data_IF_402558482676
#
_entry.id   IF_402558482676
#
_cell.length_a   1.000
_cell.length_b   1.000
_cell.length_c   1.000
_cell.angle_alpha   90.00
_cell.angle_beta   90.00
_cell.angle_gamma   90.00
#
_symmetry.space_group_name_H-M   'P 1'
#
loop_
_entity.id
_entity.type
_entity.pdbx_description
1 polymer ?
#
# COMPACT_ATOMS: atom_id res chain seq x y z
N UNK A 1 -12.08 -2.93 22.62
CA UNK A 1 -13.11 -3.02 21.65
C UNK A 1 -13.78 -4.17 21.40
N UNK A 2 -15.03 -4.97 21.42
CA UNK A 2 -15.31 -6.63 21.40
C UNK A 2 -15.24 -6.58 19.76
N UNK A 3 -14.62 -7.55 19.54
CA UNK A 3 -14.20 -8.06 17.95
C UNK A 3 -15.71 -8.69 16.94
N UNK A 4 -16.19 -7.83 16.07
CA UNK A 4 -17.03 -8.80 15.13
C UNK A 4 -18.45 -7.58 14.70
N UNK A 5 -17.92 -6.77 14.99
CA UNK A 5 -19.53 -5.61 14.60
C UNK A 5 -19.06 -5.03 13.03
N UNK A 6 -19.54 -4.98 12.31
CA UNK A 6 -19.26 -5.06 11.19
C UNK A 6 -19.79 -3.56 10.64
N UNK A 7 -18.90 -2.62 10.77
CA UNK A 7 -19.17 -0.83 10.10
C UNK A 7 -20.12 -0.66 8.90
N UNK A 8 -21.16 0.30 9.16
CA UNK A 8 -21.32 0.30 7.78
C UNK A 8 -20.50 1.76 7.35
N UNK A 9 -20.63 1.73 6.22
CA UNK A 9 -19.84 3.08 5.73
C UNK A 9 -20.10 4.05 5.58
N UNK A 10 -21.82 4.86 6.04
CA UNK A 10 -22.32 5.30 6.28
C UNK A 10 -21.89 5.90 7.74
N UNK A 11 -21.91 4.89 8.83
CA UNK A 11 -21.59 5.19 10.08
C UNK A 11 -19.77 5.61 10.49
N UNK A 12 -19.11 5.10 9.73
CA UNK A 12 -17.67 5.52 9.68
C UNK A 12 -17.80 6.63 8.61
N UNK A 13 -18.24 7.48 7.71
CA UNK A 13 -18.22 8.31 7.59
C UNK A 13 -18.92 9.61 8.53
N UNK A 14 -19.69 9.31 9.16
CA UNK A 14 -20.60 10.21 10.52
C UNK A 14 -19.85 10.29 11.47
N UNK A 15 -19.00 8.93 12.14
CA UNK A 15 -18.30 9.16 13.68
C UNK A 15 -16.83 8.84 13.34
N UNK A 16 -16.79 8.47 12.36
CA UNK A 16 -15.10 7.82 12.46
C UNK A 16 -14.19 9.18 12.29
N UNK A 17 -13.04 8.82 13.19
CA UNK A 17 -11.92 10.13 13.30
C UNK A 17 -11.68 10.26 11.73
N UNK A 18 -12.11 11.73 11.35
CA UNK A 18 -11.87 12.16 10.18
C UNK A 18 -10.01 12.79 10.26
N UNK A 19 -9.51 13.14 8.73
CA UNK A 19 -8.13 13.59 8.60
C UNK A 19 -8.07 14.34 7.63
N UNK A 20 -7.84 15.08 7.61
CA UNK A 20 -7.92 15.86 5.84
C UNK A 20 -6.13 15.50 6.04
N UNK A 21 -5.66 15.22 4.61
CA UNK A 21 -4.31 15.35 4.59
C UNK A 21 -3.65 15.80 2.85
N UNK A 22 -2.89 15.41 2.48
CA UNK A 22 -2.41 15.16 0.97
C UNK A 22 -1.50 14.00 0.84
N UNK A 23 -2.48 12.98 0.30
CA UNK A 23 -2.71 11.67 0.20
C UNK A 23 -1.81 10.90 -0.72
N UNK A 24 -0.69 10.65 -0.92
CA UNK A 24 0.05 10.19 -1.86
C UNK A 24 -0.39 8.63 -1.88
N UNK A 25 -0.70 8.00 -2.94
CA UNK A 25 -1.21 6.57 -3.57
C UNK A 25 0.52 6.04 -3.82
N UNK A 26 0.36 4.97 -2.80
CA UNK A 26 1.78 4.27 -2.67
C UNK A 26 1.99 3.29 -3.85
N UNK A 27 0.54 2.26 -3.88
CA UNK A 27 0.27 1.23 -4.50
C UNK A 27 -1.09 0.67 -4.75
N UNK A 28 -1.27 0.46 -5.92
CA UNK A 28 -2.64 -0.60 -5.63
C UNK A 28 -2.50 -2.05 -6.03
N UNK A 29 -3.38 -2.89 -5.77
CA UNK A 29 -4.08 -4.22 -6.06
C UNK A 29 -5.16 -4.41 -6.13
N UNK A 30 -5.53 -5.61 -7.21
CA UNK A 30 -7.06 -5.76 -7.35
C UNK A 30 -6.92 -7.27 -7.16
N UNK A 31 -7.58 -8.18 -6.60
CA UNK A 31 -7.78 -9.37 -6.75
C UNK A 31 -9.84 -9.61 -6.55
N UNK A 32 -9.70 -10.73 -7.80
CA UNK A 32 -11.29 -11.02 -7.98
C UNK A 32 -10.98 -12.82 -8.05
N UNK A 33 -12.28 -12.84 -7.30
CA UNK A 33 -12.47 -14.05 -6.63
C UNK A 33 -13.57 -15.14 -7.46
N UNK A 34 -13.55 -16.49 -7.29
CA UNK A 34 -14.77 -16.71 -8.55
C UNK A 34 -15.80 -16.56 -8.41
N UNK A 35 -16.67 -15.82 -7.51
CA UNK A 35 -17.72 -14.79 -7.72
C UNK A 35 -18.01 -13.49 -8.25
N UNK A 36 -17.18 -13.31 -9.22
CA UNK A 36 -16.64 -12.30 -10.42
C UNK A 36 -17.00 -10.60 -8.68
N UNK A 37 -16.56 -10.90 -7.52
CA UNK A 37 -16.23 -10.14 -6.75
C UNK A 37 -14.60 -9.48 -6.76
N UNK A 38 -14.67 -8.24 -7.18
CA UNK A 38 -13.05 -7.65 -7.58
C UNK A 38 -12.95 -6.85 -6.33
N UNK A 39 -11.90 -7.64 -5.80
CA UNK A 39 -11.02 -6.39 -4.31
C UNK A 39 -9.88 -5.41 -4.90
N UNK A 40 -10.52 -4.24 -4.32
CA UNK A 40 -8.77 -3.28 -4.99
C UNK A 40 -8.30 -2.76 -3.50
N UNK A 41 -7.36 -2.74 -3.31
CA UNK A 41 -6.73 -2.43 -2.02
C UNK A 41 -5.72 -1.17 -2.49
N UNK A 42 -6.43 0.11 -1.99
CA UNK A 42 -4.92 1.06 -2.89
C UNK A 42 -4.59 1.31 -1.19
N UNK A 43 -3.32 2.01 -1.11
CA UNK A 43 -2.35 2.37 0.18
C UNK A 43 -1.87 3.64 -0.20
N UNK A 44 -2.08 4.51 0.56
CA UNK A 44 -1.96 5.90 0.91
C UNK A 44 -0.81 6.17 1.40
N UNK A 45 -0.20 7.34 1.99
CA UNK A 45 0.31 7.94 2.79
C UNK A 45 0.50 9.71 2.79
N UNK A 46 -0.29 9.85 3.96
CA UNK A 46 -0.17 11.23 4.22
C UNK A 46 1.30 12.14 4.28
N UNK A 47 1.24 12.88 3.41
CA UNK A 47 2.08 13.57 3.26
C UNK A 47 2.45 14.96 4.78
N UNK A 48 1.18 15.13 5.22
CA UNK A 48 1.54 16.27 6.40
C UNK A 48 1.70 15.20 8.11
N UNK A 49 0.88 14.57 7.55
CA UNK A 49 0.43 13.11 9.19
C UNK A 49 1.61 12.36 9.24
N UNK A 50 2.33 11.93 7.91
CA UNK A 50 2.67 10.70 8.03
C UNK A 50 2.28 9.37 8.12
N UNK A 51 0.51 9.30 8.16
CA UNK A 51 -0.43 8.37 8.00
C UNK A 51 -0.25 7.71 7.30
N UNK A 52 -0.64 6.14 7.23
CA UNK A 52 -0.69 5.05 5.93
C UNK A 52 -1.86 4.72 6.42
N UNK A 53 -2.80 4.74 5.21
CA UNK A 53 -4.52 4.40 4.81
C UNK A 53 -4.39 3.00 3.92
N UNK A 54 -5.85 2.15 4.08
CA UNK A 54 -5.98 1.34 2.86
C UNK A 54 -7.48 1.60 2.84
N UNK A 55 -7.64 2.54 1.40
CA UNK A 55 -9.19 2.22 0.97
C UNK A 55 -9.07 0.69 0.57
N UNK A 56 -9.89 0.34 0.57
CA UNK A 56 -10.40 -1.20 0.64
C UNK A 56 -11.86 -1.32 0.02
N UNK A 57 -12.25 -1.46 -1.38
CA UNK A 57 -12.88 -1.10 -2.18
C UNK A 57 -13.12 -2.60 -2.70
N UNK A 58 -14.77 -2.49 -3.37
CA UNK A 58 -15.47 -4.11 -3.71
C UNK A 58 -16.14 -3.68 -5.21
N UNK A 59 -16.20 -4.48 -6.15
CA UNK A 59 -16.86 -3.74 -7.12
C UNK A 59 -17.60 -5.72 -7.72
N UNK A 60 -18.57 -5.84 -8.14
CA UNK A 60 -19.30 -7.20 -8.55
C UNK A 60 -19.36 -7.17 -9.89
N UNK A 61 -19.80 -7.85 -10.58
CA UNK A 61 -20.72 -8.41 -12.31
C UNK A 61 -19.53 -7.05 -12.85
N UNK A 62 -18.34 -6.99 -12.65
CA UNK A 62 -17.58 -5.66 -13.72
C UNK A 62 -18.03 -4.37 -13.84
N UNK A 63 -18.83 -4.04 -12.79
CA UNK A 63 -18.85 -2.39 -12.23
C UNK A 63 -17.62 -1.67 -11.90
N UNK A 64 -17.23 -0.86 -12.33
CA UNK A 64 -15.47 -0.13 -12.26
C UNK A 64 -16.03 0.71 -10.62
N UNK A 65 -14.63 0.72 -10.52
CA UNK A 65 -14.88 1.36 -8.76
C UNK A 65 -15.07 2.79 -9.20
N UNK A 66 -15.95 3.59 -8.41
CA UNK A 66 -16.44 4.85 -8.32
C UNK A 66 -15.48 6.09 -8.33
N UNK A 67 -14.11 5.75 -7.83
CA UNK A 67 -12.60 6.42 -7.60
C UNK A 67 -11.21 5.85 -8.87
N UNK A 68 -10.91 6.55 -9.62
CA UNK A 68 -9.50 6.44 -9.98
C UNK A 68 -8.58 6.55 -8.99
N UNK A 69 -7.78 5.90 -9.24
CA UNK A 69 -6.62 6.02 -8.39
C UNK A 69 -4.93 5.34 -8.73
N UNK A 70 -4.47 6.14 -9.19
CA UNK A 70 -3.09 6.17 -9.98
C UNK A 70 -1.78 6.47 -9.36
N UNK A 71 -1.35 5.48 -9.22
CA UNK A 71 0.37 5.32 -8.57
C UNK A 71 0.89 6.28 -7.97
N UNK A 72 1.66 6.85 -7.22
CA UNK A 72 2.59 8.38 -7.55
C UNK A 72 1.99 9.63 -7.88
N UNK A 73 0.31 9.48 -7.74
CA UNK A 73 -0.86 10.77 -7.67
C UNK A 73 -0.48 10.73 -6.30
N UNK A 74 -1.28 12.60 -6.33
CA UNK A 74 -1.35 12.81 -4.66
C UNK A 74 -2.60 13.50 -4.93
N UNK A 75 -3.65 13.27 -4.06
CA UNK A 75 -5.10 13.81 -3.64
C UNK A 75 -4.84 14.59 -2.18
N UNK A 76 -5.61 16.08 -2.41
CA UNK A 76 -5.81 16.45 -1.31
C UNK A 76 -7.25 16.37 -0.59
N UNK A 77 -7.83 14.84 0.80
CA UNK A 77 -8.92 14.56 0.85
C UNK A 77 -9.02 14.54 2.16
N UNK A 78 -10.02 14.47 3.08
CA UNK A 78 -10.63 13.86 4.12
C UNK A 78 -10.94 12.14 4.05
N UNK A 79 -10.00 11.64 5.05
CA UNK A 79 -10.29 10.34 5.36
C UNK A 79 -11.00 9.99 6.40
N UNK A 80 -11.94 9.26 6.70
CA UNK A 80 -12.58 8.72 7.52
C UNK A 80 -12.40 7.19 8.21
N UNK A 81 -11.69 7.67 9.26
CA UNK A 81 -10.73 5.99 9.63
C UNK A 81 -12.10 5.26 10.21
N UNK A 82 -11.90 3.76 10.21
CA UNK A 82 -12.49 2.91 10.68
C UNK A 82 -12.10 2.41 12.45
N UNK A 83 -12.91 2.98 13.20
CA UNK A 83 -12.34 2.63 14.88
C UNK A 83 -11.65 1.14 14.58
N UNK A 84 -10.48 0.95 15.71
CA UNK A 84 -10.14 -0.53 16.18
C UNK A 84 -8.34 0.63 16.55
N UNK A 85 -7.78 -0.56 16.25
CA UNK A 85 -6.20 -0.27 17.09
C UNK A 85 -5.25 -0.41 15.66
N UNK A 86 -5.17 -0.76 14.52
CA UNK A 86 -4.71 -0.82 13.82
C UNK A 86 -4.96 0.27 12.72
N UNK A 87 -6.13 0.81 12.87
CA UNK A 87 -6.71 2.29 11.88
C UNK A 87 -6.03 2.26 10.48
N UNK A 88 -6.04 1.57 9.67
CA UNK A 88 -5.36 1.13 8.38
C UNK A 88 -6.35 1.64 7.21
N UNK A 89 -7.72 1.50 7.54
CA UNK A 89 -8.56 1.33 6.95
C UNK A 89 -9.20 2.48 6.76
N UNK A 90 -9.43 3.46 5.87
CA UNK A 90 -10.44 4.35 6.02
C UNK A 90 -11.37 4.68 4.31
N UNK A 91 -12.41 4.98 4.78
CA UNK A 91 -13.61 5.92 3.87
C UNK A 91 -12.76 7.59 3.17
N UNK A 92 -12.69 7.54 2.17
CA UNK A 92 -12.71 8.94 1.54
C UNK A 92 -14.45 9.61 2.00
N UNK A 93 -14.10 11.01 2.67
CA UNK A 93 -15.62 11.30 2.88
C UNK A 93 -15.44 12.91 2.15
N UNK A 94 -14.23 13.09 1.61
CA UNK A 94 -14.30 14.08 0.56
C UNK A 94 -12.96 14.65 -0.20
N UNK A 95 -12.94 14.92 -1.24
CA UNK A 95 -11.80 15.16 -2.35
C UNK A 95 -11.79 16.50 -2.63
N UNK A 96 -10.71 16.93 -2.41
CA UNK A 96 -10.72 18.73 -2.99
C UNK A 96 -10.30 18.73 -3.98
N UNK A 97 -8.69 18.31 -4.20
CA UNK A 97 -8.02 19.27 -5.34
C UNK A 97 -6.87 17.64 -5.32
N UNK A 98 -6.16 17.96 -6.86
CA UNK A 98 -4.98 17.27 -7.13
C UNK A 98 -3.95 17.84 -6.36
N UNK A 99 -2.69 17.17 -6.17
CA UNK A 99 -1.61 18.15 -5.17
C UNK A 99 -0.43 17.61 -5.84
N UNK A 100 0.95 18.05 -5.77
CA UNK A 100 2.25 18.14 -6.03
C UNK A 100 2.56 16.57 -4.87
N UNK A 101 3.24 15.47 -5.83
CA UNK A 101 3.44 14.13 -5.48
C UNK A 101 5.03 14.68 -4.62
N UNK A 102 4.72 14.44 -3.32
CA UNK A 102 6.02 13.49 -2.22
C UNK A 102 5.98 12.18 -2.34
N UNK A 103 6.70 11.42 -2.48
CA UNK A 103 7.30 10.38 -1.63
C UNK A 103 6.86 9.93 -0.30
N UNK A 104 6.76 9.52 0.80
CA UNK A 104 7.25 8.68 1.89
C UNK A 104 8.85 9.13 2.08
N UNK A 105 9.60 9.58 2.45
CA UNK A 105 10.78 9.41 3.40
C UNK A 105 10.60 8.79 4.44
N UNK A 106 11.26 7.29 4.29
CA UNK A 106 11.39 6.18 5.87
C UNK A 106 12.33 5.56 5.95
N UNK A 107 13.42 5.57 6.86
CA UNK A 107 13.84 4.09 7.13
C UNK A 107 13.37 2.96 7.38
N UNK A 108 14.40 2.10 7.02
CA UNK A 108 14.30 0.49 6.99
C UNK A 108 14.09 0.22 8.65
N UNK A 109 14.38 0.86 9.58
CA UNK A 109 13.98 0.26 10.87
C UNK A 109 12.91 1.27 10.90
N UNK A 110 12.42 2.46 10.83
CA UNK A 110 11.00 3.00 11.16
C UNK A 110 9.99 2.57 10.61
N UNK A 111 10.22 1.43 9.37
CA UNK A 111 9.16 0.80 8.89
C UNK A 111 9.47 -0.17 9.87
N UNK A 112 9.97 -1.08 10.17
CA UNK A 112 9.96 -2.23 10.76
C UNK A 112 9.44 -1.83 12.14
N UNK A 113 9.81 -1.24 12.71
CA UNK A 113 8.80 -0.39 13.95
C UNK A 113 7.93 -0.50 14.19
N UNK A 114 7.33 0.40 13.14
CA UNK A 114 5.86 0.97 12.10
C UNK A 114 5.26 -0.87 12.57
N UNK A 115 5.44 -1.83 11.23
CA UNK A 115 4.96 -2.95 11.46
C UNK A 115 4.53 -3.71 12.86
N UNK A 116 5.91 -3.70 13.62
CA UNK A 116 5.85 -4.61 15.25
C UNK A 116 4.86 -3.44 16.01
N UNK A 117 4.84 -2.33 15.61
CA UNK A 117 3.95 -1.44 16.59
C UNK A 117 2.77 -1.89 16.79
N UNK A 118 2.06 -2.33 15.04
CA UNK A 118 0.84 -2.60 14.43
C UNK A 118 0.37 -4.02 14.69
N UNK A 119 1.62 -4.84 14.87
CA UNK A 119 1.06 -6.91 15.42
C UNK A 119 1.13 -6.73 16.44
N UNK A 120 1.23 -5.85 17.44
CA UNK A 120 1.31 -5.88 18.78
C UNK A 120 0.30 -5.05 19.16
N UNK A 121 -0.32 -4.05 18.61
CA UNK A 121 -1.79 -3.68 18.59
C UNK A 121 -3.16 -4.49 18.55
N UNK A 122 -2.69 -5.27 17.08
CA UNK A 122 -3.78 -5.86 16.42
C UNK A 122 -2.95 -6.99 15.66
N UNK A 123 -3.13 -8.09 16.72
CA UNK A 123 -2.46 -9.24 15.62
C UNK A 123 -3.16 -9.82 14.62
N UNK A 124 -4.71 -9.50 14.05
CA UNK A 124 -4.71 -9.77 12.91
C UNK A 124 -4.80 -8.94 11.76
N UNK A 125 -3.93 -7.79 11.76
CA UNK A 125 -3.66 -7.27 10.50
C UNK A 125 -2.54 -7.99 9.67
N UNK A 126 -2.59 -8.76 8.52
CA UNK A 126 -1.96 -10.05 7.99
C UNK A 126 -1.20 -8.96 6.79
N UNK A 127 -1.80 -7.94 6.23
CA UNK A 127 -0.64 -7.06 5.81
C UNK A 127 -0.26 -5.91 6.16
N UNK A 128 0.95 -5.52 6.16
CA UNK A 128 1.64 -4.34 6.89
C UNK A 128 2.22 -3.66 5.19
N UNK A 129 1.64 -2.17 4.99
CA UNK A 129 1.99 -1.44 4.41
C UNK A 129 3.94 -1.23 4.44
N UNK A 130 4.49 -1.63 4.05
CA UNK A 130 5.90 -1.20 3.85
C UNK A 130 6.14 -0.57 2.73
N UNK A 131 7.15 0.75 2.60
CA UNK A 131 8.24 1.65 2.06
C UNK A 131 10.12 1.18 2.23
N UNK A 132 10.53 0.81 1.26
CA UNK A 132 11.53 0.02 1.30
C UNK A 132 12.45 1.26 0.47
N UNK A 133 13.22 2.06 0.59
CA UNK A 133 13.80 3.17 0.70
C UNK A 133 15.59 2.42 -0.04
N UNK A 134 15.96 2.98 -1.43
CA UNK A 134 17.34 2.41 -1.88
C UNK A 134 17.12 0.84 -1.84
N UNK A 135 16.10 0.06 -2.43
CA UNK A 135 16.34 -1.11 -2.03
C UNK A 135 16.56 -1.66 -3.90
N UNK A 136 17.69 -2.23 -3.61
CA UNK A 136 18.03 -3.17 -4.83
C UNK A 136 17.47 -4.22 -5.40
N UNK A 137 16.72 -5.02 -6.48
CA UNK A 137 16.24 -5.98 -6.45
C UNK A 137 17.31 -6.75 -7.13
N UNK A 138 17.38 -8.30 -6.42
CA UNK A 138 18.40 -9.14 -6.77
C UNK A 138 17.35 -10.75 -7.05
N UNK A 139 17.70 -11.15 -7.94
CA UNK A 139 17.67 -12.79 -8.55
C UNK A 139 18.57 -13.67 -7.91
N UNK A 140 18.47 -14.48 -6.84
CA UNK A 140 19.11 -15.98 -7.20
C UNK A 140 18.40 -17.11 -7.62
N UNK A 141 18.73 -18.03 -8.45
CA UNK A 141 17.85 -18.57 -9.20
C UNK A 141 16.28 -18.53 -9.14
N UNK A 142 15.43 -19.25 -8.66
CA UNK A 142 13.70 -18.97 -8.62
C UNK A 142 13.69 -17.81 -7.81
N UNK A 143 14.68 -17.23 -6.74
CA UNK A 143 14.51 -16.49 -5.37
C UNK A 143 14.65 -14.92 -6.05
N UNK A 144 13.50 -14.31 -6.17
CA UNK A 144 13.73 -12.79 -5.89
C UNK A 144 13.92 -11.92 -4.59
N UNK A 145 14.56 -11.10 -4.13
CA UNK A 145 14.77 -10.82 -3.08
C UNK A 145 15.25 -9.09 -3.42
N UNK A 146 14.88 -8.13 -2.31
CA UNK A 146 15.32 -6.41 -2.09
C UNK A 146 16.57 -6.91 -1.16
N UNK A 147 17.66 -6.04 -1.46
CA UNK A 147 18.99 -6.10 -0.67
C UNK A 147 18.80 -4.23 -0.41
N UNK A 148 18.83 -4.15 1.11
CA UNK A 148 18.23 -2.93 1.87
C UNK A 148 19.70 -2.93 3.22
N UNK A 149 20.07 -1.47 3.19
CA UNK A 149 20.58 -1.55 4.20
C UNK A 149 21.97 -2.18 4.67
N UNK A 150 22.02 -3.47 3.86
CA UNK A 150 22.75 -4.43 3.88
C UNK A 150 21.47 -6.01 4.55
N UNK A 151 20.49 -5.80 4.50
CA UNK A 151 19.65 -7.33 4.88
C UNK A 151 19.11 -7.33 3.78
N UNK A 152 18.57 -8.26 3.62
CA UNK A 152 17.40 -9.31 2.42
C UNK A 152 16.03 -9.28 2.85
N UNK A 153 15.35 -8.89 2.02
CA UNK A 153 13.97 -9.00 1.91
C UNK A 153 13.26 -9.46 0.90
N UNK A 154 12.70 -10.95 1.40
CA UNK A 154 12.75 -11.69 0.27
C UNK A 154 11.19 -10.90 -0.37
N UNK A 155 11.21 -11.33 -2.01
CA UNK A 155 9.70 -10.43 -2.53
C UNK A 155 8.79 -11.98 -2.93
N UNK A 156 7.23 -11.85 -2.83
CA UNK A 156 6.17 -12.45 -3.52
C UNK A 156 5.81 -11.93 -4.80
N UNK A 157 6.89 -12.52 -6.21
CA UNK A 157 6.54 -12.00 -7.90
C UNK A 157 6.86 -12.86 -8.67
N UNK A 158 5.68 -12.83 -9.58
CA UNK A 158 5.93 -13.82 -10.40
C UNK A 158 6.87 -13.58 -11.43
N UNK A 159 7.37 -14.48 -12.27
CA UNK A 159 8.42 -14.57 -12.87
C UNK A 159 8.45 -12.97 -14.16
N UNK A 160 7.37 -13.02 -15.24
CA UNK A 160 7.23 -11.93 -15.73
C UNK A 160 7.30 -10.32 -15.02
N UNK A 161 6.88 -10.62 -13.86
CA UNK A 161 6.79 -9.16 -12.92
C UNK A 161 8.35 -8.69 -12.10
N UNK A 162 8.97 -9.94 -12.19
CA UNK A 162 10.38 -10.03 -11.85
C UNK A 162 11.44 -9.24 -12.79
N UNK A 163 11.05 -9.78 -14.10
CA UNK A 163 12.17 -9.38 -14.87
C UNK A 163 11.92 -7.91 -15.42
N UNK A 164 10.35 -7.83 -15.47
CA UNK A 164 10.49 -6.36 -15.52
C UNK A 164 10.53 -5.60 -14.53
N UNK A 165 10.58 -5.65 -13.54
CA UNK A 165 11.03 -4.94 -12.21
C UNK A 165 12.72 -4.90 -12.24
N UNK A 166 13.54 -6.09 -12.71
CA UNK A 166 15.36 -6.25 -12.73
C UNK A 166 15.48 -4.79 -14.53
N UNK A 167 14.65 -5.57 -14.99
CA UNK A 167 14.82 -4.38 -16.02
C UNK A 167 14.44 -2.97 -15.91
N UNK A 168 13.47 -2.77 -15.06
CA UNK A 168 13.38 -1.41 -14.71
C UNK A 168 14.27 -0.85 -13.96
N UNK A 169 14.79 -1.40 -12.96
CA UNK A 169 16.21 -1.17 -11.96
C UNK A 169 17.32 -0.80 -12.37
N UNK A 170 17.69 -1.59 -13.66
CA UNK A 170 19.09 -1.26 -14.40
C UNK A 170 19.90 -1.73 -13.08
N UNK A 171 19.64 -2.79 -11.80
CA UNK A 171 20.36 -2.82 -10.73
C UNK A 171 20.66 -1.75 -9.89
N UNK A 172 19.83 -0.46 -10.09
CA UNK A 172 20.08 0.09 -9.08
C UNK A 172 19.11 0.25 -8.14
N UNK A 173 19.57 0.72 -6.70
CA UNK A 173 18.22 1.48 -5.76
C UNK A 173 17.32 1.93 -6.55
N UNK A 174 16.95 1.83 -6.11
CA UNK A 174 14.88 2.15 -6.29
C UNK A 174 14.10 2.44 -4.77
N UNK A 175 13.16 3.34 -4.81
CA UNK A 175 11.97 3.07 -3.48
C UNK A 175 11.21 1.71 -4.27
N UNK A 176 10.27 1.18 -2.80
CA UNK A 176 9.70 0.53 -3.39
C UNK A 176 8.59 0.09 -2.03
N UNK A 177 7.13 0.32 -2.66
CA UNK A 177 6.15 -0.04 -1.82
C UNK A 177 5.04 -1.48 -1.88
N UNK A 178 5.49 -2.39 -0.63
CA UNK A 178 4.87 -3.59 -0.92
C UNK A 178 3.95 -3.94 0.61
N UNK A 179 3.10 -4.93 0.15
CA UNK A 179 2.33 -5.22 0.96
C UNK A 179 2.94 -6.70 1.86
N UNK A 180 3.33 -6.16 3.12
CA UNK A 180 4.36 -7.08 4.06
C UNK A 180 3.68 -8.48 4.82
N UNK A 181 3.64 -9.59 4.66
CA UNK A 181 2.73 -10.52 4.90
C UNK A 181 3.59 -11.28 6.47
N UNK A 182 4.41 -10.85 6.99
CA UNK A 182 5.49 -11.71 7.87
C UNK A 182 6.22 -12.44 7.04
N UNK A 183 6.41 -12.36 6.18
CA UNK A 183 7.70 -13.39 5.38
C UNK A 183 7.82 -13.10 4.06
N UNK A 184 7.25 -12.61 3.50
CA UNK A 184 7.66 -11.92 2.00
C UNK A 184 6.84 -10.64 1.76
N UNK A 185 7.72 -9.65 1.35
CA UNK A 185 7.18 -8.54 0.05
C UNK A 185 6.09 -8.94 -0.74
N UNK A 186 4.96 -8.44 -0.81
CA UNK A 186 4.71 -8.56 -2.33
C UNK A 186 4.33 -6.51 -2.50
N UNK A 187 5.69 -6.59 -3.84
CA UNK A 187 5.48 -5.20 -4.46
C UNK A 187 4.96 -5.12 -5.21
N UNK A 188 4.07 -3.58 -4.67
CA UNK A 188 2.89 -3.10 -5.45
C UNK A 188 3.42 -2.07 -6.63
N UNK A 189 4.41 -1.27 -6.42
CA UNK A 189 4.90 -0.09 -6.66
C UNK A 189 6.30 -0.37 -6.99
N UNK A 190 6.97 0.18 -7.89
CA UNK A 190 8.73 0.84 -7.21
C UNK A 190 8.99 2.39 -7.81
N UNK A 191 10.01 3.01 -7.66
CA UNK A 191 10.20 4.40 -8.05
C UNK A 191 11.69 4.38 -7.96
N UNK A 192 12.24 5.58 -8.90
CA UNK A 192 13.41 5.84 -9.22
C UNK A 192 13.41 7.25 -9.56
N UNK A 193 14.53 7.24 -10.37
CA UNK A 193 14.89 8.66 -11.28
C UNK A 193 14.09 8.61 -12.16
N UNK A 194 13.72 7.50 -12.88
CA UNK A 194 13.50 7.17 -14.41
C UNK A 194 11.51 6.47 -14.03
N UNK A 195 10.80 7.26 -13.17
CA UNK A 195 9.71 6.92 -13.44
C UNK A 195 9.14 5.86 -12.35
N UNK A 196 7.91 5.32 -12.57
CA UNK A 196 7.52 4.41 -12.10
C UNK A 196 7.35 3.49 -12.54
N UNK A 197 7.81 1.95 -11.72
CA UNK A 197 7.36 0.60 -11.87
C UNK A 197 6.64 0.25 -11.03
N UNK A 198 4.97 -0.60 -11.94
CA UNK A 198 3.96 -1.11 -10.94
C UNK A 198 3.94 -2.68 -11.35
N UNK A 199 3.41 -3.01 -10.49
CA UNK A 199 2.97 -4.66 -10.26
C UNK A 199 1.66 -5.12 -11.67
N UNK A 200 1.93 -5.61 -12.11
CA UNK A 200 0.84 -6.46 -13.44
C UNK A 200 -0.33 -6.63 -12.63
N UNK A 201 -1.69 -6.33 -13.24
CA UNK A 201 -2.61 -7.21 -12.63
C UNK A 201 -2.90 -8.40 -12.87
N UNK A 202 -3.27 -9.13 -11.96
CA UNK A 202 -3.29 -10.81 -11.62
C UNK A 202 -4.61 -11.30 -12.77
#
# INVERSE_FOLDING_TARGET
PIAGWPYEKSEVLSTGKRLADQWTVLGQIREENEDHLTERRVWLHGQNSGRRALLLEHAFAGKGFEQSWLNGSTVEATLAFFPGTSMLRALVAEVTASAQTRWPDSTLSAEWRTVAERVASSPWVRLHPMVLSAAVPLRAGDHTFLLVEGQTVALHLGDDDTWRLLAYSGGQPLAMMGEWDGLALRPLSAWGVDGLWQRSPE
#
